data_IF_947288471138
#
_entry.id   IF_947288471138
#
_cell.length_a   1.000
_cell.length_b   1.000
_cell.length_c   1.000
_cell.angle_alpha   90.00
_cell.angle_beta   90.00
_cell.angle_gamma   90.00
#
_symmetry.space_group_name_H-M   'P 1'
#
loop_
_entity.id
_entity.type
_entity.pdbx_description
1 polymer ?
#
# COMPACT_ATOMS: atom_id res chain seq x y z
N UNK A 1 7.99 -12.01 5.77
CA UNK A 1 8.52 -10.70 5.09
C UNK A 1 9.82 -11.15 4.48
N UNK A 2 10.30 -10.12 3.07
CA UNK A 2 11.62 -10.27 2.83
C UNK A 2 12.53 -9.42 2.79
N UNK A 3 13.48 -9.84 3.29
CA UNK A 3 14.69 -9.15 3.62
C UNK A 3 15.76 -9.01 3.26
N UNK A 4 16.25 -7.52 2.71
CA UNK A 4 17.78 -7.75 1.91
C UNK A 4 18.64 -7.31 2.83
N UNK A 5 19.76 -7.82 3.09
CA UNK A 5 20.83 -7.52 3.66
C UNK A 5 21.18 -6.86 5.35
N UNK A 6 22.07 -6.51 6.13
CA UNK A 6 21.95 -6.68 7.43
C UNK A 6 20.94 -5.78 8.14
N UNK A 7 19.82 -5.98 8.91
CA UNK A 7 19.01 -4.55 9.60
C UNK A 7 19.06 -4.71 11.38
N UNK A 8 19.81 -5.70 11.35
CA UNK A 8 20.31 -5.82 12.98
C UNK A 8 21.09 -4.23 13.19
N UNK A 9 21.49 -3.52 12.57
CA UNK A 9 22.29 -2.18 12.98
C UNK A 9 21.15 -1.07 13.44
N UNK A 10 22.07 -0.41 14.04
CA UNK A 10 21.40 1.17 14.33
C UNK A 10 20.43 1.70 13.42
N UNK A 11 21.28 1.66 12.03
CA UNK A 11 20.78 2.64 11.31
C UNK A 11 19.55 2.52 11.15
N UNK A 12 18.55 3.17 10.43
CA UNK A 12 17.36 3.17 9.64
C UNK A 12 16.96 2.10 8.66
N UNK A 13 16.00 1.58 8.67
CA UNK A 13 15.56 0.12 7.59
C UNK A 13 15.11 1.24 6.09
N UNK A 14 15.22 0.94 5.34
CA UNK A 14 14.14 0.74 4.24
C UNK A 14 12.66 -0.42 4.27
N UNK A 15 11.70 0.41 4.43
CA UNK A 15 10.63 -0.49 4.82
C UNK A 15 9.93 -0.33 3.83
N UNK A 16 8.42 -1.14 3.21
CA UNK A 16 7.45 -1.16 2.43
C UNK A 16 6.52 -2.28 3.39
N UNK A 17 5.55 -1.98 3.53
CA UNK A 17 4.32 -2.58 3.96
C UNK A 17 3.22 -2.48 2.32
N UNK A 18 3.31 -3.94 2.29
CA UNK A 18 2.86 -4.18 1.38
C UNK A 18 1.47 -5.03 1.58
N UNK A 19 0.34 -4.29 0.99
CA UNK A 19 -1.09 -5.36 1.26
C UNK A 19 -1.65 -5.86 -0.05
N UNK A 20 -1.37 -7.34 0.11
CA UNK A 20 -1.61 -8.06 -1.25
C UNK A 20 -3.17 -8.08 -1.83
N UNK A 21 -2.17 -7.74 -3.15
CA UNK A 21 -3.48 -7.37 -4.19
C UNK A 21 -3.31 -8.55 -5.36
N UNK A 22 -4.00 -9.65 -5.54
CA UNK A 22 -3.58 -10.70 -6.43
C UNK A 22 -3.59 -10.23 -7.62
N UNK A 23 -4.81 -9.79 -7.87
CA UNK A 23 -4.98 -9.15 -9.10
C UNK A 23 -4.00 -8.56 -9.91
N UNK A 24 -3.43 -7.40 -9.14
CA UNK A 24 -2.32 -6.91 -9.55
C UNK A 24 -0.67 -7.32 -9.80
N UNK A 25 -0.66 -7.91 -8.28
CA UNK A 25 0.76 -8.59 -8.12
C UNK A 25 1.22 -9.48 -9.20
N UNK A 26 0.06 -10.05 -9.37
CA UNK A 26 0.23 -11.57 -10.00
C UNK A 26 -0.32 -11.21 -11.39
N UNK A 27 -1.69 -11.22 -11.67
CA UNK A 27 -2.12 -10.97 -12.62
C UNK A 27 -1.98 -9.84 -13.97
N UNK A 28 -0.80 -8.67 -13.23
CA UNK A 28 -0.50 -7.58 -13.35
C UNK A 28 -2.23 -6.82 -14.37
N UNK A 29 -2.87 -6.51 -13.23
CA UNK A 29 -3.78 -5.79 -13.52
C UNK A 29 -3.70 -4.34 -13.39
N UNK A 30 -4.10 -3.90 -14.91
CA UNK A 30 -4.26 -2.26 -14.88
C UNK A 30 -5.23 -1.13 -13.63
N UNK A 31 -6.16 -1.93 -13.33
CA UNK A 31 -7.39 -1.55 -12.59
C UNK A 31 -6.30 -0.75 -11.17
N UNK A 32 -5.44 -0.92 -10.49
CA UNK A 32 -5.12 -0.34 -9.76
C UNK A 32 -3.55 0.06 -10.14
N UNK A 33 -2.62 0.67 -8.87
CA UNK A 33 -1.09 0.30 -9.00
C UNK A 33 -0.45 -0.33 -8.26
N UNK A 34 -1.21 -1.08 -7.70
CA UNK A 34 -0.53 -2.01 -6.78
C UNK A 34 0.56 -3.11 -7.24
N UNK A 35 0.71 -3.27 -8.36
CA UNK A 35 1.66 -4.46 -8.46
C UNK A 35 3.03 -3.44 -9.01
N UNK A 36 2.56 -2.56 -9.41
CA UNK A 36 3.98 -1.42 -9.86
C UNK A 36 4.20 -1.11 -8.25
N UNK A 37 3.88 -0.71 -7.34
CA UNK A 37 4.10 -0.44 -6.17
C UNK A 37 5.09 -1.36 -5.23
N UNK A 38 4.63 -2.82 -5.83
CA UNK A 38 5.04 -3.90 -5.25
C UNK A 38 6.82 -4.09 -5.85
N UNK A 39 6.61 -3.79 -7.46
CA UNK A 39 7.84 -3.81 -7.88
C UNK A 39 8.56 -2.21 -7.64
N UNK A 40 8.53 -1.29 -7.46
CA UNK A 40 9.21 -0.16 -7.25
C UNK A 40 9.64 -0.17 -5.85
N UNK A 41 9.20 -0.72 -4.96
CA UNK A 41 9.53 -1.31 -3.54
C UNK A 41 10.65 -1.77 -3.61
N UNK A 42 10.43 -3.25 -4.29
CA UNK A 42 11.52 -4.40 -4.30
C UNK A 42 12.89 -3.50 -4.64
N UNK A 43 12.75 -2.36 -6.34
CA UNK A 43 13.69 -2.22 -6.52
C UNK A 43 14.80 -1.46 -5.82
N UNK A 44 13.99 -0.55 -5.54
CA UNK A 44 14.41 0.44 -4.10
C UNK A 44 15.55 -0.40 -2.91
N UNK A 45 14.72 -1.46 -2.57
CA UNK A 45 15.54 -1.86 -1.24
C UNK A 45 16.52 -3.03 -2.01
N UNK A 46 16.06 -3.16 -3.07
CA UNK A 46 17.55 -3.73 -3.89
C UNK A 46 19.19 -3.04 -4.02
N UNK A 47 18.49 -1.81 -4.61
CA UNK A 47 19.58 -0.46 -4.91
C UNK A 47 19.91 -0.11 -3.81
N UNK A 48 19.11 0.42 -2.19
CA UNK A 48 19.94 0.16 -1.19
C UNK A 48 20.66 -0.92 -0.47
N UNK A 49 20.56 -2.18 -0.81
CA UNK A 49 21.02 -3.18 -0.67
C UNK A 49 20.78 -3.35 0.81
N UNK A 50 19.36 -2.54 1.54
CA UNK A 50 19.25 -2.97 2.87
C UNK A 50 17.88 -3.04 2.92
N UNK A 51 16.54 -3.74 3.51
CA UNK A 51 15.78 -3.37 3.65
C UNK A 51 14.61 -4.57 3.61
N UNK A 52 13.02 -4.27 4.44
CA UNK A 52 12.23 -4.97 4.51
C UNK A 52 11.32 -4.83 3.33
N UNK A 53 10.67 -5.53 2.64
CA UNK A 53 9.33 -5.85 2.59
C UNK A 53 8.08 -6.86 2.88
N UNK A 54 7.18 -6.03 3.42
CA UNK A 54 6.38 -7.01 4.87
C UNK A 54 4.86 -7.18 3.69
N UNK A 55 4.88 -8.40 3.08
CA UNK A 55 3.81 -8.19 2.31
C UNK A 55 2.81 -9.11 3.12
N UNK A 56 1.68 -8.49 3.29
CA UNK A 56 0.66 -8.51 4.33
C UNK A 56 -0.84 -9.16 3.79
N UNK A 57 -0.84 -10.63 4.02
CA UNK A 57 -2.20 -10.89 3.34
C UNK A 57 -3.47 -10.32 3.68
N UNK A 58 -4.09 -9.37 3.67
CA UNK A 58 -5.08 -8.90 3.50
C UNK A 58 -5.57 -8.23 2.47
N UNK A 59 -6.24 -8.88 1.39
CA UNK A 59 -6.76 -8.68 0.25
C UNK A 59 -7.93 -7.83 -0.10
N UNK A 60 -8.25 -6.60 -1.16
CA UNK A 60 -9.54 -6.03 -1.19
C UNK A 60 -9.59 -4.81 0.33
N UNK A 61 -8.68 -4.81 0.69
CA UNK A 61 -8.83 -4.45 2.66
C UNK A 61 -9.30 -4.97 3.46
N UNK A 62 -8.97 -6.32 2.98
CA UNK A 62 -9.84 -6.72 4.05
C UNK A 62 -11.15 -7.68 4.09
N UNK A 63 -11.18 -7.19 3.01
CA UNK A 63 -12.64 -7.97 2.52
C UNK A 63 -12.36 -8.97 1.41
N UNK A 64 -11.24 -9.36 1.54
CA UNK A 64 -11.01 -10.62 0.30
C UNK A 64 -10.83 -10.71 -0.76
N UNK A 65 -10.75 -11.51 -1.66
CA UNK A 65 -10.85 -11.35 -3.32
C UNK A 65 -12.46 -11.64 -3.45
N UNK A 66 -13.08 -12.50 -3.09
CA UNK A 66 -14.28 -12.56 -3.93
C UNK A 66 -15.06 -11.06 -3.69
N UNK A 67 -14.84 -10.24 -2.56
CA UNK A 67 -15.72 -9.44 -2.49
C UNK A 67 -14.88 -8.03 -3.25
N UNK A 68 -13.38 -8.15 -3.44
CA UNK A 68 -13.26 -7.28 -4.56
C UNK A 68 -13.48 -7.75 -5.69
N UNK A 69 -13.53 -8.84 -6.44
CA UNK A 69 -14.16 -8.75 -8.07
C UNK A 69 -15.67 -8.33 -7.50
N UNK A 70 -17.12 -8.57 -6.59
CA UNK A 70 -17.82 -7.78 -6.68
C UNK A 70 -17.71 -6.27 -6.77
N UNK A 71 -16.99 -5.80 -5.60
CA UNK A 71 -16.79 -4.23 -5.50
C UNK A 71 -16.05 -3.76 -7.40
N UNK A 72 -15.43 -4.76 -7.82
CA UNK A 72 -15.09 -4.56 -9.66
C UNK A 72 -16.51 -4.45 -9.94
N UNK A 73 -17.08 -5.12 -10.00
CA UNK A 73 -18.42 -5.22 -10.56
C UNK A 73 -19.35 -3.66 -10.72
N UNK A 74 -19.54 -3.72 -9.23
CA UNK A 74 -20.02 -2.35 -9.07
C UNK A 74 -19.58 -0.86 -9.53
N UNK A 75 -17.79 -0.79 -9.59
CA UNK A 75 -17.40 0.28 -10.25
C UNK A 75 -17.89 -0.09 -11.49
N UNK A 76 -17.28 -0.98 -12.37
CA UNK A 76 -17.97 -1.15 -13.67
C UNK A 76 -19.18 -0.59 -13.96
N UNK A 77 -20.16 -0.55 -13.27
CA UNK A 77 -21.15 0.13 -12.67
C UNK A 77 -21.49 1.90 -12.80
N UNK A 78 -20.62 2.48 -12.18
CA UNK A 78 -20.31 3.96 -12.01
C UNK A 78 -19.94 3.99 -10.26
N UNK A 79 -19.87 3.05 -10.09
CA UNK A 79 -19.64 3.34 -8.67
C UNK A 79 -17.85 3.82 -7.98
N UNK A 80 -17.95 4.76 -6.98
CA UNK A 80 -16.39 4.46 -6.54
C UNK A 80 -15.92 3.32 -5.48
N UNK A 81 -14.87 3.09 -5.06
CA UNK A 81 -14.44 2.20 -4.17
C UNK A 81 -14.83 2.58 -2.92
N UNK A 82 -14.62 3.38 -2.30
CA UNK A 82 -15.43 3.65 -0.90
C UNK A 82 -16.72 3.11 -0.96
N UNK A 83 -17.87 3.87 -2.37
CA UNK A 83 -19.08 3.27 -2.63
C UNK A 83 -19.84 1.76 -2.76
N UNK A 84 -18.82 1.54 -2.87
CA UNK A 84 -19.09 -0.13 -3.99
C UNK A 84 -19.00 -0.84 -2.74
N UNK A 85 -17.92 -0.33 -1.48
CA UNK A 85 -17.53 -0.95 -0.31
C UNK A 85 -18.80 -1.10 0.42
N UNK A 86 -18.88 -0.29 0.87
CA UNK A 86 -20.55 0.57 1.55
C UNK A 86 -21.78 -0.36 1.32
N UNK A 87 -22.03 -0.36 -0.65
CA UNK A 87 -22.77 -0.85 -1.10
C UNK A 87 -22.82 -2.58 -0.71
N UNK A 88 -22.01 -2.93 -0.42
CA UNK A 88 -21.42 -4.80 -0.03
C UNK A 88 -21.39 -4.69 1.40
N UNK A 89 -21.69 -3.87 1.87
CA UNK A 89 -21.82 -4.08 3.57
C UNK A 89 -20.79 -4.23 4.52
N UNK A 90 -19.35 -3.25 4.00
CA UNK A 90 -18.46 -3.53 4.29
C UNK A 90 -17.51 -1.64 4.76
N UNK A 91 -16.84 -1.52 5.92
CA UNK A 91 -16.37 -0.33 5.54
C UNK A 91 -15.06 0.07 4.77
N UNK A 92 -14.81 0.90 4.31
CA UNK A 92 -13.51 1.57 3.45
C UNK A 92 -12.16 0.56 3.98
N UNK A 93 -12.03 0.51 4.91
CA UNK A 93 -10.83 -0.40 5.25
C UNK A 93 -10.60 -0.86 6.09
N UNK A 94 -10.69 -2.11 6.41
CA UNK A 94 -11.02 -3.36 7.62
C UNK A 94 -9.68 -3.98 8.07
N UNK A 95 -8.15 -3.61 7.10
CA UNK A 95 -6.92 -4.11 7.48
C UNK A 95 -6.43 -3.59 8.63
N UNK A 96 -5.65 -4.44 9.62
CA UNK A 96 -5.31 -4.68 10.84
C UNK A 96 -3.49 -4.50 10.52
N UNK A 97 -3.57 -2.93 11.05
CA UNK A 97 -1.86 -2.18 10.60
C UNK A 97 -1.33 -2.82 11.81
N UNK A 98 -1.93 -3.51 13.15
CA UNK A 98 -0.95 -3.58 14.18
C UNK A 98 -0.14 -5.08 14.30
N UNK A 99 -0.28 -6.02 13.63
CA UNK A 99 0.39 -7.42 13.06
C UNK A 99 1.31 -6.69 12.35
N UNK A 100 1.39 -6.09 11.33
CA UNK A 100 2.36 -5.60 10.44
C UNK A 100 3.42 -4.61 11.28
N UNK A 101 3.10 -4.09 11.82
CA UNK A 101 4.16 -3.32 13.14
C UNK A 101 4.60 -4.47 14.36
N UNK A 102 4.05 -5.28 14.81
CA UNK A 102 4.31 -6.57 15.23
C UNK A 102 5.59 -7.42 14.70
N UNK A 103 5.16 -7.80 13.51
CA UNK A 103 6.11 -8.56 12.77
C UNK A 103 7.98 -7.80 12.25
N UNK A 104 7.31 -6.18 12.13
CA UNK A 104 8.58 -5.52 12.00
C UNK A 104 9.55 -5.69 13.59
N UNK A 105 9.03 -5.58 14.51
CA UNK A 105 9.52 -4.98 15.84
C UNK A 105 10.41 -6.30 16.34
N UNK A 106 9.16 -7.74 15.40
CA UNK A 106 9.84 -9.68 16.18
C UNK A 106 11.23 -9.29 14.85
N UNK A 107 11.25 -8.69 14.01
CA UNK A 107 12.35 -8.80 13.25
C UNK A 107 13.74 -7.55 13.68
N UNK A 108 13.21 -6.99 14.98
CA UNK A 108 14.28 -6.08 15.54
C UNK A 108 14.39 -4.97 14.76
N UNK A 109 13.58 -4.23 14.40
CA UNK A 109 13.62 -3.09 13.61
C UNK A 109 12.87 -1.90 14.81
N UNK A 110 13.49 -0.82 14.55
CA UNK A 110 13.42 0.10 16.11
C UNK A 110 13.24 1.63 15.23
N UNK A 111 14.36 2.09 14.34
CA UNK A 111 14.13 3.12 13.36
C UNK A 111 14.09 2.58 11.76
N UNK A 112 12.74 3.24 10.84
CA UNK A 112 12.54 2.75 9.52
C UNK A 112 12.44 4.09 9.23
N UNK A 113 12.58 3.77 7.67
CA UNK A 113 12.09 5.06 6.38
C UNK A 113 10.78 3.97 5.74
N UNK A 114 9.57 4.48 6.40
CA UNK A 114 8.85 4.07 5.48
C UNK A 114 7.97 4.30 4.10
N UNK A 115 7.79 3.38 2.78
CA UNK A 115 7.36 3.34 1.49
C UNK A 115 6.27 3.51 1.57
N UNK A 116 5.65 4.69 1.85
CA UNK A 116 3.90 5.14 1.57
C UNK A 116 3.73 6.32 1.52
N UNK A 117 2.56 6.47 0.55
CA UNK A 117 2.05 7.93 0.04
C UNK A 117 0.94 7.82 1.31
N UNK A 118 0.45 7.03 1.89
CA UNK A 118 -0.63 7.28 3.45
C UNK A 118 -0.30 7.33 4.37
N UNK A 119 -0.50 8.95 4.72
CA UNK A 119 0.13 9.13 6.15
C UNK A 119 -0.75 8.29 7.41
N UNK A 120 -1.99 7.99 7.60
CA UNK A 120 -3.12 7.23 8.59
C UNK A 120 -1.74 6.32 8.87
N UNK A 121 -1.01 5.50 7.40
CA UNK A 121 -0.44 4.48 8.04
C UNK A 121 1.17 4.51 9.20
N UNK A 122 1.37 5.87 9.40
CA UNK A 122 2.33 6.16 10.04
C UNK A 122 2.28 6.27 11.61
N UNK A 123 0.70 6.80 12.16
CA UNK A 123 0.44 6.79 13.10
C UNK A 123 0.39 5.63 14.26
N UNK A 124 0.31 4.49 13.29
CA UNK A 124 -0.25 2.84 14.27
C UNK A 124 1.14 2.28 14.70
N UNK A 125 2.53 3.32 14.45
CA UNK A 125 3.62 2.30 14.33
C UNK A 125 4.89 2.70 15.83
N UNK A 126 4.14 3.61 16.44
CA UNK A 126 5.42 4.15 17.38
C UNK A 126 4.75 3.70 19.08
N UNK A 127 3.67 3.08 19.08
CA UNK A 127 3.19 2.09 20.06
C UNK A 127 3.87 0.89 20.33
N UNK A 128 4.65 0.58 19.17
CA UNK A 128 5.10 -1.19 19.12
C UNK A 128 6.87 -1.23 19.01
N UNK A 129 7.32 0.47 19.47
CA UNK A 129 8.96 0.78 19.58
C UNK A 129 9.15 0.91 17.99
N UNK A 130 8.31 1.02 17.27
CA UNK A 130 9.19 1.22 16.17
C UNK A 130 8.68 3.07 15.43
N UNK A 131 10.08 3.29 15.33
CA UNK A 131 9.97 5.26 14.93
C UNK A 131 10.62 5.07 13.58
N UNK A 132 9.13 5.66 12.83
CA UNK A 132 9.15 6.09 11.61
C UNK A 132 10.39 7.41 11.66
N UNK A 133 11.12 7.51 11.26
CA UNK A 133 12.59 8.66 11.06
C UNK A 133 12.18 9.62 9.77
N UNK A 134 11.94 8.72 8.31
CA UNK A 134 11.49 9.21 7.21
C UNK A 134 10.19 8.26 6.74
N UNK A 135 9.26 9.73 5.98
CA UNK A 135 8.72 8.97 4.49
C UNK A 135 9.31 8.83 3.50
N UNK A 136 9.34 7.96 2.70
CA UNK A 136 9.31 7.84 1.16
C UNK A 136 8.15 7.57 0.97
N UNK A 137 7.93 8.42 -0.18
CA UNK A 137 7.19 8.61 -1.61
C UNK A 137 6.98 6.97 -2.52
N UNK A 138 6.31 6.47 -2.97
CA UNK A 138 6.54 5.16 -3.65
C UNK A 138 5.06 5.46 -4.80
N UNK A 139 5.74 6.10 -6.22
CA UNK A 139 4.29 7.07 -7.03
C UNK A 139 4.93 6.19 -8.03
N UNK A 140 3.85 5.28 -8.60
CA UNK A 140 3.67 4.61 -9.45
C UNK A 140 3.43 5.28 -10.81
N UNK A 141 3.40 5.28 -11.79
CA UNK A 141 2.68 5.98 -12.81
C UNK A 141 1.01 6.23 -13.58
N UNK A 142 0.81 6.92 -12.99
CA UNK A 142 -0.83 6.67 -13.40
C UNK A 142 -1.49 6.12 -15.16
N UNK A 143 -1.78 5.71 -15.22
CA UNK A 143 -2.68 4.91 -16.93
C UNK A 143 -3.96 5.04 -16.35
N UNK A 144 -4.84 5.01 -17.86
CA UNK A 144 -5.98 5.45 -18.19
C UNK A 144 -6.93 4.51 -17.75
N UNK A 145 -7.25 3.08 -16.93
CA UNK A 145 -7.87 2.50 -16.18
C UNK A 145 -7.56 2.27 -15.27
N UNK A 146 -6.44 3.16 -14.33
CA UNK A 146 -6.85 3.23 -12.97
C UNK A 146 -7.00 4.95 -12.23
N UNK A 147 -6.99 5.99 -12.98
CA UNK A 147 -7.26 7.24 -13.13
C UNK A 147 -8.13 7.22 -12.16
N UNK A 148 -9.11 6.71 -12.12
CA UNK A 148 -10.42 7.31 -11.24
C UNK A 148 -10.01 6.36 -9.68
N UNK A 149 -9.36 5.38 -9.84
CA UNK A 149 -9.10 4.30 -8.67
C UNK A 149 -7.95 5.68 -7.81
N UNK A 150 -7.41 5.84 -8.64
CA UNK A 150 -6.04 6.56 -7.74
C UNK A 150 -6.79 8.31 -7.34
N UNK A 151 -7.67 8.66 -8.15
CA UNK A 151 -8.46 10.38 -7.54
C UNK A 151 -9.05 9.57 -6.31
N UNK A 152 -9.89 8.38 -6.18
CA UNK A 152 -10.79 8.71 -5.07
C UNK A 152 -9.58 8.11 -3.73
N UNK A 153 -8.57 7.13 -3.86
CA UNK A 153 -7.58 7.49 -3.23
C UNK A 153 -6.83 8.37 -2.31
N UNK A 154 -6.50 9.29 -3.31
CA UNK A 154 -6.09 11.00 -3.15
C UNK A 154 -7.78 11.74 -2.42
N UNK A 155 -9.18 12.03 -2.97
CA UNK A 155 -9.84 12.81 -2.68
C UNK A 155 -10.83 12.38 -1.29
N UNK A 156 -10.67 10.79 -1.30
CA UNK A 156 -11.54 9.99 0.02
C UNK A 156 -10.91 9.22 0.95
N UNK A 157 -9.48 9.10 0.50
CA UNK A 157 -8.32 7.97 1.38
C UNK A 157 -7.58 8.62 2.17
N UNK A 158 -7.16 10.01 1.21
CA UNK A 158 -6.09 10.89 1.81
C UNK A 158 -4.61 10.52 1.50
N UNK A 159 -4.69 9.65 0.16
CA UNK A 159 -3.28 9.44 -0.38
C UNK A 159 -2.16 10.65 -0.63
N UNK A 160 -1.13 11.36 -0.57
CA UNK A 160 -0.64 11.69 -0.69
C UNK A 160 0.00 11.67 -1.99
N UNK A 161 -0.88 11.92 -2.92
CA UNK A 161 -0.72 11.35 -4.96
C UNK A 161 -0.54 13.13 -5.58
N UNK A 162 0.56 13.00 -6.10
CA UNK A 162 0.44 14.18 -7.91
C UNK A 162 -0.03 13.36 -8.98
N UNK A 163 -1.42 13.70 -9.21
CA UNK A 163 -2.32 13.01 -10.44
C UNK A 163 -1.29 13.96 -11.66
N UNK A 164 -1.40 13.91 -12.82
CA UNK A 164 -1.53 14.59 -13.76
C UNK A 164 -3.16 14.69 -13.96
N UNK A 165 -3.09 15.93 -14.94
CA UNK A 165 -4.27 16.64 -15.25
C UNK A 165 -4.42 16.16 -16.61
N UNK A 166 -5.55 15.37 -17.41
CA UNK A 166 -5.53 14.59 -18.45
C UNK A 166 -6.59 16.06 -18.81
N UNK A 167 -6.97 17.13 -18.72
CA UNK A 167 -7.85 17.93 -19.01
C UNK A 167 -7.34 18.82 -20.51
N UNK A 168 -5.41 18.62 -20.36
CA UNK A 168 -5.45 19.57 -20.94
C UNK A 168 -4.89 18.68 -22.76
N UNK A 169 -5.53 17.85 -23.72
CA UNK A 169 -5.21 17.72 -24.65
C UNK A 169 -6.33 18.44 -25.47
#
# INVERSE_FOLDING_TARGET
ALVMGDITTSEPVLVRVHSECLTSDVFGSLRCDCGEQLAIAMHKIADEGRGVLLYMRQEGRGIGLHNKLRAYELQDSGLDTVEANLSLGFEADLREYGIGAQILADLGLHKIRMMTNNPKKLIALEGYGLKVVEQVPILANPNPHNLHYLETKQKKLGHLLKLPNFDDK
#
